data_IF_915909482070
#
_entry.id   IF_915909482070
#
_cell.length_a   1.000
_cell.length_b   1.000
_cell.length_c   1.000
_cell.angle_alpha   90.00
_cell.angle_beta   90.00
_cell.angle_gamma   90.00
#
_symmetry.space_group_name_H-M   'P 1'
#
loop_
_entity.id
_entity.type
_entity.pdbx_description
1 polymer ?
#
# COMPACT_ATOMS: atom_id res chain seq x y z
N UNK A 1 -30.56 -8.69 10.36
CA UNK A 1 -29.53 -7.95 10.23
C UNK A 1 -29.20 -7.50 8.81
N UNK A 2 -29.29 -6.21 8.42
CA UNK A 2 -29.36 -5.86 7.47
C UNK A 2 -27.69 -6.32 6.79
N UNK A 3 -28.35 -7.18 5.30
CA UNK A 3 -26.56 -7.39 4.79
C UNK A 3 -25.80 -6.17 3.92
N UNK A 4 -24.75 -6.02 4.39
CA UNK A 4 -23.79 -4.69 3.72
C UNK A 4 -23.49 -5.05 2.19
N UNK A 5 -24.18 -4.42 1.34
CA UNK A 5 -24.14 -4.89 -0.04
C UNK A 5 -23.23 -4.06 -0.81
N UNK A 6 -22.24 -4.62 -1.32
CA UNK A 6 -21.28 -3.90 -2.11
C UNK A 6 -21.30 -3.74 -3.64
N UNK A 7 -21.18 -2.63 -3.87
CA UNK A 7 -21.33 -2.36 -5.53
C UNK A 7 -20.25 -2.89 -6.14
N UNK A 8 -20.60 -3.10 -7.72
CA UNK A 8 -19.39 -3.25 -8.38
C UNK A 8 -18.08 -2.17 -8.42
N UNK A 9 -18.47 -1.39 -9.09
CA UNK A 9 -17.27 -0.11 -9.06
C UNK A 9 -16.70 -0.25 -7.87
N UNK A 10 -17.67 0.16 -6.26
CA UNK A 10 -16.90 -0.42 -4.92
C UNK A 10 -15.68 -1.80 -4.56
N UNK A 11 -16.24 -2.80 -5.50
CA UNK A 11 -15.69 -4.10 -5.32
C UNK A 11 -14.18 -3.69 -5.92
N UNK A 12 -14.45 -3.30 -7.29
CA UNK A 12 -12.72 -3.38 -8.29
C UNK A 12 -12.16 -2.32 -7.59
N UNK A 13 -12.38 -1.04 -7.29
CA UNK A 13 -11.92 -0.17 -6.74
C UNK A 13 -10.77 -0.79 -5.15
N UNK A 14 -11.55 -1.37 -4.57
CA UNK A 14 -11.07 -1.96 -3.06
C UNK A 14 -9.85 -3.54 -3.24
N UNK A 15 -10.24 -4.00 -4.59
CA UNK A 15 -9.01 -4.82 -5.08
C UNK A 15 -8.07 -4.34 -6.03
N UNK A 16 -8.76 -3.66 -6.63
CA UNK A 16 -7.24 -2.99 -7.45
C UNK A 16 -6.57 -2.21 -6.67
N UNK A 17 -6.99 -1.36 -5.63
CA UNK A 17 -5.82 -0.71 -4.73
C UNK A 17 -5.26 -1.77 -3.34
N UNK A 18 -5.91 -3.60 -2.99
CA UNK A 18 -5.08 -3.90 -1.99
C UNK A 18 -4.19 -4.44 -2.70
N UNK A 19 -4.03 -5.19 -4.13
CA UNK A 19 -3.56 -5.16 -5.01
C UNK A 19 -2.32 -4.80 -4.80
N UNK A 20 -2.33 -3.14 -5.43
CA UNK A 20 -1.49 -2.31 -5.57
C UNK A 20 -0.61 -2.27 -4.22
N UNK A 21 -0.97 -2.33 -3.64
CA UNK A 21 -0.73 -2.09 -1.91
C UNK A 21 0.57 -3.21 -1.80
N UNK A 22 -0.13 -4.65 -2.00
CA UNK A 22 0.42 -5.93 -1.99
C UNK A 22 2.13 -5.74 -3.25
N UNK A 23 1.88 -5.63 -4.43
CA UNK A 23 2.72 -5.08 -5.27
C UNK A 23 3.69 -4.03 -4.64
N UNK A 24 3.80 -2.89 -3.85
CA UNK A 24 4.27 -1.80 -3.60
C UNK A 24 5.14 -2.86 -2.36
N UNK A 25 4.68 -3.30 -1.14
CA UNK A 25 5.42 -4.07 -0.21
C UNK A 25 6.28 -5.14 -0.63
N UNK A 26 5.89 -5.82 -2.23
CA UNK A 26 6.60 -6.15 -2.80
C UNK A 26 8.29 -6.44 -3.15
N UNK A 27 7.75 -4.85 -4.01
CA UNK A 27 9.32 -3.75 -4.42
C UNK A 27 10.05 -3.21 -2.83
N UNK A 28 9.35 -3.07 -1.90
CA UNK A 28 9.83 -2.70 -0.83
C UNK A 28 10.79 -3.91 -0.23
N UNK A 29 10.04 -5.14 0.31
CA UNK A 29 10.87 -6.65 0.55
C UNK A 29 11.92 -6.88 -0.39
N UNK A 30 12.08 -6.63 -1.34
CA UNK A 30 13.12 -6.83 -2.75
C UNK A 30 14.14 -5.95 -1.90
N UNK A 31 14.16 -4.54 -2.40
CA UNK A 31 14.90 -3.75 -1.82
C UNK A 31 15.52 -4.07 -0.38
N UNK A 32 14.76 -3.91 0.67
CA UNK A 32 15.41 -4.08 2.13
C UNK A 32 16.23 -5.58 2.00
N UNK A 33 15.86 -6.55 1.55
CA UNK A 33 16.42 -8.13 1.33
C UNK A 33 17.18 -8.35 0.77
N UNK A 34 16.68 -9.03 -0.46
CA UNK A 34 17.50 -9.86 -1.81
C UNK A 34 17.99 -9.05 -2.54
N UNK A 35 17.61 -7.53 -2.85
CA UNK A 35 18.48 -6.64 -3.41
C UNK A 35 18.81 -5.09 -3.18
N UNK A 36 19.14 -5.55 -1.83
CA UNK A 36 20.06 -4.63 -0.84
C UNK A 36 21.36 -4.56 -1.60
N UNK A 37 21.56 -3.15 -1.79
CA UNK A 37 22.46 -2.71 -2.50
C UNK A 37 23.95 -3.35 -2.36
N UNK A 38 24.38 -3.51 -0.98
CA UNK A 38 25.15 -4.01 -0.99
C UNK A 38 25.69 -5.50 -0.21
N UNK A 39 24.61 -6.39 -0.31
CA UNK A 39 24.92 -7.65 -0.85
C UNK A 39 25.10 -8.00 -2.33
N UNK A 40 23.70 -7.39 -3.15
CA UNK A 40 24.56 -7.44 -4.87
C UNK A 40 25.67 -7.08 -5.04
N UNK A 41 26.27 -5.72 -4.42
CA UNK A 41 27.38 -5.55 -4.69
C UNK A 41 28.81 -6.53 -4.14
N UNK A 42 28.61 -7.04 -3.45
CA UNK A 42 29.05 -8.23 -2.78
C UNK A 42 29.08 -9.40 -3.43
N UNK A 43 27.88 -9.97 -4.14
CA UNK A 43 27.77 -10.73 -4.95
C UNK A 43 28.75 -10.62 -6.77
N UNK A 44 28.69 -9.68 -6.75
CA UNK A 44 29.13 -9.02 -8.28
C UNK A 44 30.33 -9.12 -7.65
N UNK A 45 31.55 -8.82 -6.46
CA UNK A 45 32.50 -8.66 -6.17
C UNK A 45 32.88 -10.16 -6.19
N UNK A 46 32.32 -11.04 -5.42
CA UNK A 46 32.85 -11.95 -5.60
C UNK A 46 32.75 -13.31 -7.07
N UNK A 47 32.33 -12.80 -7.95
CA UNK A 47 32.20 -13.17 -9.06
C UNK A 47 33.53 -12.85 -9.67
N UNK A 48 33.46 -11.30 -9.61
CA UNK A 48 34.95 -10.50 -10.78
C UNK A 48 36.29 -11.01 -9.64
N UNK A 49 36.32 -11.75 -8.69
CA UNK A 49 37.52 -12.07 -8.00
C UNK A 49 38.44 -13.32 -8.50
N UNK A 50 37.54 -14.16 -9.69
CA UNK A 50 37.71 -15.33 -10.36
C UNK A 50 37.92 -14.42 -11.75
N UNK A 51 38.51 -13.47 -11.76
CA UNK A 51 38.27 -12.68 -13.53
C UNK A 51 39.41 -11.39 -13.03
N UNK A 52 40.19 -11.09 -14.47
CA UNK A 52 40.82 -10.01 -14.38
C UNK A 52 40.04 -8.23 -14.23
N UNK A 53 39.18 -7.78 -14.16
CA UNK A 53 38.60 -7.43 -13.83
C UNK A 53 38.15 -6.52 -12.27
N UNK A 54 39.13 -5.45 -11.63
CA UNK A 54 39.10 -4.98 -10.67
C UNK A 54 38.42 -4.02 -10.39
N UNK A 55 37.34 -3.49 -9.82
CA UNK A 55 36.37 -2.38 -9.41
C UNK A 55 36.92 -2.00 -8.24
N UNK A 56 36.32 -0.71 -7.87
CA UNK A 56 35.97 -0.15 -6.76
C UNK A 56 34.54 -1.04 -5.81
N UNK A 57 34.76 -0.66 -4.42
CA UNK A 57 33.70 -1.30 -3.70
C UNK A 57 32.40 -0.09 -4.14
N UNK A 58 32.85 1.48 -4.60
CA UNK A 58 31.93 2.46 -4.80
C UNK A 58 31.29 1.94 -6.50
N UNK A 59 31.79 1.82 -6.92
CA UNK A 59 31.68 1.14 -8.41
C UNK A 59 30.73 0.21 -8.31
N UNK A 60 31.49 -0.62 -7.52
CA UNK A 60 30.33 -2.23 -7.21
C UNK A 60 28.83 -1.96 -6.81
N UNK A 61 28.74 -1.21 -5.99
CA UNK A 61 27.62 -0.53 -5.40
C UNK A 61 26.56 0.05 -5.93
N UNK A 62 27.47 1.31 -6.68
CA UNK A 62 26.78 1.92 -8.02
C UNK A 62 25.93 1.18 -9.25
N UNK A 63 27.06 0.09 -9.81
CA UNK A 63 26.13 -1.07 -10.15
C UNK A 63 25.26 -2.04 -9.91
N UNK A 64 25.39 -2.19 -8.49
CA UNK A 64 24.08 -2.75 -7.54
C UNK A 64 23.20 -1.96 -8.17
N UNK A 65 22.54 -0.62 -7.40
CA UNK A 65 22.04 0.25 -7.69
C UNK A 65 21.06 0.64 -9.28
N UNK A 66 22.14 0.22 -10.07
CA UNK A 66 21.59 0.36 -11.56
C UNK A 66 20.65 -1.52 -11.86
N UNK A 67 20.78 -2.33 -11.18
CA UNK A 67 20.29 -3.88 -11.45
C UNK A 67 19.33 -4.15 -10.41
N UNK A 68 18.87 -3.17 -9.18
CA UNK A 68 17.69 -3.19 -8.43
C UNK A 68 16.70 -1.70 -9.23
N UNK A 69 17.59 -1.00 -10.12
CA UNK A 69 16.77 0.56 -10.63
C UNK A 69 15.44 0.00 -11.42
N UNK A 70 15.25 -0.83 -11.73
CA UNK A 70 14.35 -1.23 -12.66
C UNK A 70 12.99 -1.62 -11.94
N UNK A 71 13.31 -2.63 -10.82
CA UNK A 71 12.27 -3.10 -9.92
C UNK A 71 11.90 -1.15 -9.20
N UNK A 72 12.74 -0.64 -9.16
CA UNK A 72 12.50 0.83 -7.92
C UNK A 72 11.78 1.90 -9.00
N UNK A 73 11.99 1.77 -10.61
CA UNK A 73 10.90 2.01 -11.36
C UNK A 73 9.22 1.56 -11.12
N UNK A 74 8.98 0.49 -10.93
CA UNK A 74 7.93 -0.49 -10.69
C UNK A 74 7.19 0.37 -9.43
N UNK A 75 7.78 0.36 -8.35
CA UNK A 75 7.58 0.65 -7.12
C UNK A 75 6.93 2.57 -7.68
N UNK A 76 7.71 3.52 -8.10
CA UNK A 76 7.07 4.55 -8.71
C UNK A 76 6.08 4.35 -9.74
N UNK A 77 6.17 3.51 -10.60
CA UNK A 77 4.83 3.43 -11.54
C UNK A 77 3.37 3.11 -10.19
N UNK A 78 3.75 2.28 -9.52
CA UNK A 78 2.70 1.13 -8.81
C UNK A 78 1.84 2.62 -8.23
N UNK A 79 3.31 3.49 -7.67
CA UNK A 79 3.20 5.14 -7.05
C UNK A 79 2.03 5.69 -7.31
N UNK A 80 2.11 5.81 -8.44
CA UNK A 80 1.73 6.70 -9.37
C UNK A 80 -0.17 6.19 -9.78
N UNK A 81 -0.27 4.64 -9.69
CA UNK A 81 -1.36 3.98 -9.88
C UNK A 81 -1.97 3.97 -8.75
N UNK A 82 -1.29 3.97 -7.35
CA UNK A 82 -1.76 3.98 -6.12
C UNK A 82 -2.62 5.48 -5.89
N UNK A 83 -2.03 6.46 -6.48
CA UNK A 83 -2.49 7.98 -6.09
C UNK A 83 -3.35 8.39 -7.10
N UNK A 84 -3.62 7.46 -8.52
CA UNK A 84 -4.88 7.90 -9.19
C UNK A 84 -5.99 6.63 -8.79
N UNK A 85 -5.85 5.84 -8.07
CA UNK A 85 -7.01 5.17 -7.47
C UNK A 85 -7.71 5.57 -6.56
N UNK A 86 -6.87 5.96 -5.66
CA UNK A 86 -7.26 6.59 -3.90
C UNK A 86 -7.54 8.10 -4.40
N UNK A 87 -7.68 8.82 -5.50
CA UNK A 87 -7.98 10.00 -5.93
C UNK A 87 -9.78 9.55 -6.78
N UNK A 88 -9.42 8.98 -6.99
CA UNK A 88 -10.89 7.99 -7.35
C UNK A 88 -11.81 7.35 -6.51
N UNK A 89 -11.00 6.65 -5.50
CA UNK A 89 -11.67 6.45 -4.18
C UNK A 89 -12.60 7.59 -3.68
N UNK A 90 -11.86 8.64 -3.47
CA UNK A 90 -12.50 10.08 -2.55
C UNK A 90 -13.17 10.34 -3.31
N UNK A 91 -13.32 10.28 -4.61
CA UNK A 91 -14.44 10.82 -5.37
C UNK A 91 -15.55 10.58 -5.16
N UNK A 92 -15.82 9.04 -5.47
CA UNK A 92 -16.33 8.39 -5.47
C UNK A 92 -17.95 8.29 -4.74
N UNK A 93 -17.58 8.81 -3.08
CA UNK A 93 -18.41 9.10 -2.55
C UNK A 93 -19.31 11.18 -2.39
N UNK A 94 -18.72 11.24 -3.27
CA UNK A 94 -19.09 12.91 -4.17
C UNK A 94 -20.47 12.52 -5.11
N UNK A 95 -19.91 11.26 -5.75
CA UNK A 95 -20.99 10.80 -6.92
C UNK A 95 -21.97 10.19 -6.10
N UNK A 96 -21.92 9.88 -4.94
CA UNK A 96 -22.98 9.04 -4.14
C UNK A 96 -23.03 7.77 -4.39
N UNK A 97 -21.78 7.34 -5.22
CA UNK A 97 -21.66 5.91 -5.59
C UNK A 97 -21.15 5.10 -4.08
N UNK A 98 -20.59 6.06 -3.25
CA UNK A 98 -20.06 5.31 -1.41
C UNK A 98 -20.39 6.45 -0.56
N UNK A 99 -20.67 5.76 0.91
CA UNK A 99 -20.87 6.46 2.06
C UNK A 99 -20.20 7.45 2.78
N UNK A 100 -19.89 8.33 2.81
CA UNK A 100 -18.87 8.92 4.11
C UNK A 100 -18.92 8.40 5.59
N UNK A 101 -17.58 7.83 5.85
CA UNK A 101 -16.86 7.41 7.10
C UNK A 101 -17.48 8.85 7.86
N UNK A 102 -18.30 8.90 8.64
CA UNK A 102 -18.85 9.82 9.60
C UNK A 102 -18.74 9.07 11.24
N UNK A 103 -17.27 9.05 11.93
CA UNK A 103 -17.34 8.59 13.00
C UNK A 103 -17.67 9.34 14.61
N UNK A 104 -18.26 10.40 13.86
CA UNK A 104 -19.38 11.49 15.17
C UNK A 104 -20.39 10.81 15.51
N UNK A 105 -21.17 9.93 14.80
CA UNK A 105 -22.46 9.53 14.98
C UNK A 105 -22.66 9.30 16.68
N UNK A 106 -23.74 10.09 16.24
CA UNK A 106 -24.36 9.91 18.23
C UNK A 106 -25.02 8.50 18.52
N UNK A 107 -25.45 7.96 17.22
CA UNK A 107 -26.35 6.28 17.28
C UNK A 107 -25.29 5.21 17.29
N UNK A 108 -23.64 5.70 17.10
CA UNK A 108 -22.67 4.31 16.91
C UNK A 108 -22.70 3.40 18.01
N UNK A 109 -22.42 2.32 17.67
CA UNK A 109 -21.79 1.80 19.21
C UNK A 109 -20.23 1.64 18.99
N UNK A 110 -19.72 0.85 20.19
CA UNK A 110 -18.08 1.58 20.01
C UNK A 110 -17.05 0.76 19.51
N UNK A 111 -18.13 -0.61 19.00
CA UNK A 111 -17.01 -1.00 17.73
C UNK A 111 -17.39 -0.36 16.22
N UNK A 112 -18.51 0.10 16.37
CA UNK A 112 -18.32 0.95 15.22
C UNK A 112 -17.76 2.05 14.83
N UNK A 113 -17.42 3.06 15.88
CA UNK A 113 -16.86 4.36 15.74
C UNK A 113 -15.15 3.77 15.64
N UNK A 114 -14.73 2.64 16.50
CA UNK A 114 -13.41 2.00 16.22
C UNK A 114 -13.17 2.05 14.76
N UNK A 115 -13.84 0.90 14.68
CA UNK A 115 -13.95 0.50 12.91
C UNK A 115 -14.08 2.17 12.09
N UNK A 116 -14.43 3.16 12.83
CA UNK A 116 -14.04 4.18 11.23
C UNK A 116 -13.21 5.19 11.76
N UNK A 117 -12.45 4.82 12.88
CA UNK A 117 -11.57 5.89 13.22
C UNK A 117 -10.25 5.20 12.67
N UNK A 118 -10.24 3.88 12.85
CA UNK A 118 -9.12 3.13 12.43
C UNK A 118 -8.95 3.16 10.20
N UNK A 119 -10.28 3.34 9.78
CA UNK A 119 -10.22 4.01 8.45
C UNK A 119 -9.60 4.97 8.33
N UNK A 120 -9.98 5.89 9.03
CA UNK A 120 -10.03 7.20 9.21
C UNK A 120 -8.26 7.79 9.22
N UNK A 121 -7.85 6.95 9.90
CA UNK A 121 -6.10 6.59 10.20
C UNK A 121 -5.42 6.33 9.37
N UNK A 122 -6.07 4.99 8.85
CA UNK A 122 -5.40 4.49 7.81
C UNK A 122 -5.04 5.52 6.64
N UNK A 123 -6.76 6.20 6.33
CA UNK A 123 -6.09 7.09 5.23
C UNK A 123 -5.45 8.14 5.13
N UNK A 124 -5.80 8.73 6.11
CA UNK A 124 -4.55 9.65 6.17
C UNK A 124 -3.13 9.30 6.49
N UNK A 125 -2.97 8.43 7.26
CA UNK A 125 -1.24 7.77 6.78
C UNK A 125 -1.36 7.33 5.25
N UNK A 126 -1.87 7.00 4.66
CA UNK A 126 -1.93 6.69 2.85
C UNK A 126 -1.92 8.09 2.31
N UNK A 127 -2.83 9.25 2.43
CA UNK A 127 -2.27 10.16 2.01
C UNK A 127 -0.86 11.04 2.17
N UNK A 128 -0.04 10.87 3.31
CA UNK A 128 0.80 11.23 3.64
C UNK A 128 1.91 10.28 3.31
N UNK A 129 1.64 9.22 2.84
CA UNK A 129 2.94 8.56 2.06
C UNK A 129 2.16 8.14 0.40
N UNK A 130 1.36 8.94 -0.19
CA UNK A 130 1.24 8.77 -1.49
C UNK A 130 2.00 10.32 -1.79
N UNK A 131 1.84 11.60 -0.80
CA UNK A 131 2.27 13.23 -0.80
C UNK A 131 3.62 13.35 -0.79
N UNK A 132 4.42 12.45 0.10
CA UNK A 132 5.57 12.28 0.07
C UNK A 132 6.26 11.41 -0.64
N UNK A 133 5.85 10.81 -1.21
CA UNK A 133 6.49 10.10 -2.48
C UNK A 133 6.35 10.72 -3.44
N UNK A 134 5.40 11.71 -4.01
CA UNK A 134 5.53 12.46 -5.22
C UNK A 134 6.37 13.65 -5.04
N UNK A 135 6.43 14.16 -3.23
CA UNK A 135 7.55 15.10 -3.65
C UNK A 135 8.93 14.43 -3.79
N UNK A 136 9.09 13.25 -3.48
CA UNK A 136 10.49 12.60 -3.28
C UNK A 136 10.93 12.63 -4.99
N UNK A 137 9.93 12.11 -5.67
CA UNK A 137 9.96 12.13 -7.34
C UNK A 137 10.02 13.40 -8.34
N UNK A 138 9.05 14.64 -8.02
CA UNK A 138 9.07 15.25 -8.28
C UNK A 138 9.10 16.81 -7.95
N UNK A 139 9.29 16.82 -6.48
CA UNK A 139 9.42 17.97 -5.50
C UNK A 139 11.10 18.38 -5.79
N UNK A 140 11.57 19.88 -4.84
CA UNK A 140 12.49 19.89 -4.62
C UNK A 140 13.43 19.26 -4.33
N UNK A 141 15.31 19.16 -4.81
CA UNK A 141 15.82 18.29 -4.32
C UNK A 141 16.09 18.23 -2.46
N UNK A 142 16.09 20.06 -2.16
CA UNK A 142 16.43 19.95 -0.38
C UNK A 142 15.30 18.87 0.54
N UNK A 143 14.12 18.76 -0.18
CA UNK A 143 12.95 18.11 0.62
C UNK A 143 13.00 16.33 0.29
N UNK A 144 13.60 16.11 -0.67
CA UNK A 144 13.56 14.59 -0.83
C UNK A 144 13.98 13.86 0.28
N UNK A 145 15.25 14.20 1.13
CA UNK A 145 15.53 13.64 2.52
C UNK A 145 14.64 13.26 3.44
N UNK A 146 14.31 14.46 4.09
CA UNK A 146 13.24 14.48 4.64
C UNK A 146 12.09 13.48 4.93
N UNK A 147 11.40 13.90 3.23
CA UNK A 147 10.63 12.81 2.56
C UNK A 147 10.75 11.96 2.95
N UNK A 148 11.81 11.07 2.20
CA UNK A 148 11.94 9.96 2.72
C UNK A 148 11.81 9.01 3.95
N UNK A 149 12.46 9.91 4.36
CA UNK A 149 12.53 9.63 6.07
C UNK A 149 11.04 9.07 6.88
N UNK A 150 10.07 10.45 6.00
CA UNK A 150 8.80 10.06 6.50
C UNK A 150 7.71 8.66 5.59
N UNK A 151 8.20 9.16 4.39
CA UNK A 151 7.78 7.73 3.63
C UNK A 151 8.07 6.38 3.96
N UNK A 152 9.46 6.49 4.83
CA UNK A 152 9.65 5.01 4.68
C UNK A 152 8.61 4.33 6.13
N UNK A 153 8.36 5.78 7.04
CA UNK A 153 7.36 5.04 8.03
C UNK A 153 6.04 4.64 7.20
N UNK A 154 5.98 4.13 6.31
CA UNK A 154 4.24 3.85 5.76
C UNK A 154 4.40 2.13 5.39
N UNK A 155 5.51 1.76 5.93
CA UNK A 155 5.79 -0.02 5.67
C UNK A 155 5.04 -0.27 7.28
N UNK A 156 5.20 0.51 8.19
CA UNK A 156 5.12 0.34 9.34
C UNK A 156 3.08 -0.06 9.89
N UNK A 157 2.72 1.29 9.61
CA UNK A 157 1.41 1.68 9.93
C UNK A 157 0.82 0.95 8.66
N UNK A 158 1.34 0.43 7.25
CA UNK A 158 0.34 -0.66 6.43
C UNK A 158 0.67 -2.34 6.71
N UNK A 159 1.58 -2.50 7.05
CA UNK A 159 1.81 -3.76 7.88
C UNK A 159 0.99 -4.13 9.06
N UNK A 160 0.40 -3.10 9.83
CA UNK A 160 -0.13 -2.84 11.23
C UNK A 160 -1.17 -3.03 10.70
N UNK A 161 -2.03 -2.28 9.53
CA UNK A 161 -3.31 -2.07 9.29
C UNK A 161 -3.95 -3.41 8.37
N UNK A 162 -2.37 -3.78 7.44
CA UNK A 162 -3.35 -4.84 7.18
C UNK A 162 -3.72 -6.25 8.18
N UNK A 163 -2.82 -6.19 9.62
CA UNK A 163 -2.71 -7.00 10.42
C UNK A 163 -4.24 -6.76 10.67
N UNK A 164 -4.53 -5.95 11.27
CA UNK A 164 -6.14 -5.36 12.00
C UNK A 164 -6.99 -5.76 11.16
N UNK A 165 -6.73 -5.06 9.99
CA UNK A 165 -8.20 -5.13 8.63
C UNK A 165 -8.49 -6.58 8.62
N UNK A 166 -7.11 -7.20 7.95
CA UNK A 166 -8.00 -8.99 8.03
C UNK A 166 -8.52 -9.63 9.47
N UNK A 167 -7.59 -9.49 10.25
CA UNK A 167 -8.50 -9.83 11.86
C UNK A 167 -9.55 -9.45 11.93
N UNK A 168 -9.96 -8.41 11.72
CA UNK A 168 -11.04 -7.94 11.95
C UNK A 168 -12.13 -8.09 10.99
N UNK A 169 -12.15 -8.57 9.92
CA UNK A 169 -12.59 -9.16 8.53
C UNK A 169 -13.09 -10.67 8.87
N UNK A 170 -12.29 -11.58 9.34
CA UNK A 170 -12.06 -12.65 9.56
C UNK A 170 -13.25 -13.13 10.89
N UNK A 171 -12.79 -11.92 12.58
CA UNK A 171 -13.73 -12.16 13.22
C UNK A 171 -15.24 -11.88 12.72
N UNK A 172 -15.61 -10.47 12.40
CA UNK A 172 -16.73 -10.61 11.10
C UNK A 172 -17.22 -11.49 10.60
N UNK A 173 -16.56 -12.06 9.63
CA UNK A 173 -16.78 -13.59 8.86
C UNK A 173 -17.44 -14.59 10.24
N UNK A 174 -17.12 -14.63 10.76
CA UNK A 174 -17.23 -16.01 11.53
C UNK A 174 -18.21 -15.33 12.78
N UNK A 175 -18.57 -14.17 13.06
CA UNK A 175 -19.14 -13.55 14.26
C UNK A 175 -20.53 -13.37 13.50
N UNK A 176 -21.25 -11.98 13.55
CA UNK A 176 -22.07 -10.87 12.79
C UNK A 176 -22.39 -10.84 11.29
N UNK A 177 -21.47 -10.97 10.85
CA UNK A 177 -21.42 -10.47 9.63
C UNK A 177 -20.97 -11.67 8.36
N UNK A 178 -21.57 -12.97 8.59
CA UNK A 178 -21.24 -14.26 7.52
C UNK A 178 -21.62 -13.67 6.14
N UNK A 179 -20.34 -14.05 5.37
CA UNK A 179 -20.53 -14.07 4.22
C UNK A 179 -20.10 -12.39 3.43
N UNK A 180 -19.49 -12.03 4.66
CA UNK A 180 -18.68 -10.35 4.26
C UNK A 180 -17.44 -10.42 3.11
N UNK A 181 -16.86 -11.69 3.32
CA UNK A 181 -15.54 -11.86 2.69
C UNK A 181 -16.34 -12.23 1.05
N UNK A 182 -17.48 -13.10 0.85
CA UNK A 182 -18.21 -13.47 -0.43
C UNK A 182 -18.72 -12.23 -1.11
N UNK A 183 -19.35 -11.49 -0.38
CA UNK A 183 -20.04 -10.36 -0.64
C UNK A 183 -18.78 -9.17 -1.30
N UNK A 184 -17.66 -8.70 -0.53
CA UNK A 184 -16.66 -8.16 -1.29
C UNK A 184 -16.24 -8.54 -2.50
N UNK A 185 -16.09 -10.09 -2.41
CA UNK A 185 -15.04 -10.85 -3.62
C UNK A 185 -16.12 -10.97 -4.93
N UNK A 186 -17.18 -11.66 -4.58
CA UNK A 186 -18.56 -12.31 -5.79
C UNK A 186 -19.71 -11.34 -5.72
N UNK A 187 -20.03 -10.58 -4.83
CA UNK A 187 -20.95 -9.31 -4.53
C UNK A 187 -22.19 -10.26 -4.05
N UNK A 188 -23.36 -9.57 -3.26
CA UNK A 188 -24.47 -10.37 -3.00
C UNK A 188 -25.19 -10.69 -4.05
N UNK A 189 -26.02 -11.91 -4.00
CA UNK A 189 -26.80 -12.63 -5.32
C UNK A 189 -27.65 -12.33 -4.86
N UNK A 190 -28.13 -11.53 -6.25
CA UNK A 190 -29.73 -11.02 -6.32
C UNK A 190 -30.58 -12.39 -5.95
N UNK A 191 -31.25 -11.65 -4.86
CA UNK A 191 -32.50 -12.57 -5.07
C UNK A 191 -33.58 -12.00 -6.78
N UNK A 192 -33.70 -13.52 -6.67
CA UNK A 192 -34.17 -13.70 -8.20
C UNK A 192 -36.14 -13.80 -7.10
#
# INVERSE_FOLDING_TARGET
METTKYSKVYRIIHWTIAVSFLLLLITIFLRLTWMNKFNVAAIIQDYLSGTDVVLSQEQLIDLAKKIRQPMWNWHIYLGYVLVGLFSIRFLLPVFGQMKFQNPFGKSLSTKMKFQKWIYIIFYFCVIVSLVTGLIIELGPKEFKKPMEEIHVLSIYYLIAFIGIHLAGVLIAEFTDQKGIISRIVSGSKKEN
#
